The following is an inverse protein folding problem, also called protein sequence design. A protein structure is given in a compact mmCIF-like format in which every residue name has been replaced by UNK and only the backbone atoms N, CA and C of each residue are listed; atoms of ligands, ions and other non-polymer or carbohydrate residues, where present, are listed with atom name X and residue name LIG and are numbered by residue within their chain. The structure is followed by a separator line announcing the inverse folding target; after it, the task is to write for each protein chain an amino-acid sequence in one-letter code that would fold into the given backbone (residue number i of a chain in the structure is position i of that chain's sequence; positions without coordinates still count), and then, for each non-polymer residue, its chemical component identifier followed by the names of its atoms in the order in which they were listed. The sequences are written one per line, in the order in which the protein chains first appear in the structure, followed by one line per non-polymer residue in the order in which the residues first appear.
data_IF_533626187935
#
_entry.id   IF_533626187935
#
_cell.length_a   1.000
_cell.length_b   1.000
_cell.length_c   1.000
_cell.angle_alpha   90.00
_cell.angle_beta   90.00
_cell.angle_gamma   90.00
#
_symmetry.space_group_name_H-M   'P 1'
#
loop_
_entity.id
_entity.type
_entity.pdbx_description
1 polymer ?
#
# COMPACT_ATOMS: atom_id res chain seq x y z
N UNK A 1 32.48 -17.10 18.97
CA UNK A 1 32.44 -18.52 17.68
C UNK A 1 33.60 -17.96 16.74
N UNK A 2 34.52 -18.62 16.40
CA UNK A 2 35.99 -18.46 15.33
C UNK A 2 35.42 -18.21 14.15
N UNK A 3 35.08 -16.72 13.31
CA UNK A 3 34.64 -16.37 11.85
C UNK A 3 35.50 -17.40 11.20
N UNK A 4 34.67 -18.75 10.49
CA UNK A 4 35.84 -19.53 9.49
C UNK A 4 35.91 -18.41 8.36
N UNK A 5 37.50 -18.90 8.26
CA UNK A 5 37.50 -18.48 6.60
C UNK A 5 36.66 -19.02 5.41
N UNK A 6 36.44 -18.58 4.69
CA UNK A 6 36.10 -19.28 3.52
C UNK A 6 36.93 -19.43 2.24
N UNK A 7 37.44 -18.34 1.93
CA UNK A 7 38.66 -17.53 0.99
C UNK A 7 39.52 -16.47 1.62
N UNK A 8 40.76 -16.55 1.13
CA UNK A 8 41.70 -15.46 1.10
C UNK A 8 41.66 -14.74 -0.70
N UNK A 9 41.84 -13.48 -0.63
CA UNK A 9 41.51 -12.87 -2.13
C UNK A 9 42.41 -11.76 -1.88
N UNK A 10 43.70 -11.68 -1.99
CA UNK A 10 44.98 -10.89 -2.38
C UNK A 10 45.19 -10.27 -0.91
N UNK A 11 45.64 -11.42 0.35
CA UNK A 11 45.34 -11.15 1.56
C UNK A 11 44.31 -10.65 2.21
N UNK A 12 42.85 -10.45 1.91
CA UNK A 12 41.90 -10.14 2.37
C UNK A 12 40.70 -11.57 2.71
N UNK A 13 40.92 -11.99 4.15
CA UNK A 13 39.57 -12.94 4.29
C UNK A 13 38.45 -12.78 4.03
N UNK A 14 38.03 -13.65 3.28
CA UNK A 14 36.32 -13.81 3.09
C UNK A 14 35.54 -14.94 4.31
N UNK A 15 34.93 -14.12 5.15
CA UNK A 15 34.44 -14.98 6.12
C UNK A 15 33.28 -15.61 5.62
N UNK A 16 32.77 -17.03 6.41
CA UNK A 16 31.43 -17.61 7.00
C UNK A 16 29.85 -16.18 6.88
N UNK A 17 30.36 -15.32 8.06
CA UNK A 17 29.67 -14.22 9.06
C UNK A 17 29.37 -13.43 7.53
N UNK A 18 30.52 -12.79 6.75
CA UNK A 18 30.38 -11.88 5.97
C UNK A 18 29.53 -12.92 4.41
N UNK A 19 29.03 -13.93 4.21
CA UNK A 19 28.50 -14.72 3.49
C UNK A 19 26.88 -14.87 4.14
N UNK A 20 26.73 -14.99 5.15
CA UNK A 20 25.49 -15.07 6.26
C UNK A 20 24.90 -13.61 6.34
N UNK A 21 25.34 -12.56 6.59
CA UNK A 21 25.11 -11.08 6.34
C UNK A 21 24.47 -10.98 4.90
N UNK A 22 24.74 -10.97 4.07
CA UNK A 22 24.59 -10.99 2.68
C UNK A 22 23.34 -11.57 2.51
N UNK A 23 23.21 -13.11 2.79
CA UNK A 23 21.63 -13.98 2.43
C UNK A 23 21.22 -13.52 3.55
N UNK A 24 21.06 -12.95 4.85
CA UNK A 24 20.16 -12.78 5.39
C UNK A 24 19.60 -11.24 4.95
N UNK A 25 20.90 -10.34 4.36
CA UNK A 25 19.78 -9.02 3.74
C UNK A 25 19.11 -9.36 2.45
N UNK A 26 19.56 -10.38 1.27
CA UNK A 26 18.92 -10.51 0.58
C UNK A 26 17.53 -11.42 0.59
N UNK A 27 17.51 -12.44 1.91
CA UNK A 27 16.54 -13.21 2.11
C UNK A 27 15.17 -11.68 2.67
N UNK A 28 15.92 -10.54 3.61
CA UNK A 28 14.72 -9.85 3.65
C UNK A 28 13.98 -9.21 2.69
N UNK A 29 14.70 -9.19 1.24
CA UNK A 29 14.32 -8.75 0.09
C UNK A 29 13.18 -9.97 -0.69
N UNK A 30 13.11 -10.56 -0.35
CA UNK A 30 12.31 -11.80 -0.69
C UNK A 30 12.87 -12.94 -1.65
N UNK A 31 14.64 -12.82 -1.44
CA UNK A 31 15.51 -13.85 -2.18
C UNK A 31 15.89 -14.83 -1.45
N UNK A 32 15.83 -15.92 -1.76
CA UNK A 32 16.34 -16.85 -1.10
C UNK A 32 17.40 -17.61 -1.92
N UNK A 33 18.55 -17.23 -0.96
CA UNK A 33 19.72 -17.99 -1.16
C UNK A 33 20.35 -18.96 -0.03
N UNK A 34 20.02 -19.08 0.87
CA UNK A 34 19.71 -20.02 1.85
C UNK A 34 19.90 -21.35 1.81
N UNK A 35 20.64 -21.79 0.65
CA UNK A 35 21.07 -23.18 0.31
C UNK A 35 22.20 -23.15 -0.53
N UNK A 36 22.86 -24.52 -0.40
CA UNK A 36 24.33 -24.43 -0.60
C UNK A 36 24.81 -24.03 -2.01
N UNK A 37 23.97 -23.92 -3.18
CA UNK A 37 24.38 -23.36 -4.30
C UNK A 37 24.19 -21.85 -4.23
N UNK A 38 23.15 -21.23 -3.56
CA UNK A 38 22.92 -19.44 -3.49
C UNK A 38 23.97 -19.49 -2.64
N UNK A 39 24.53 -19.85 -1.43
CA UNK A 39 25.83 -19.56 -0.23
C UNK A 39 27.06 -19.45 -1.34
N UNK A 40 27.59 -20.45 -1.87
CA UNK A 40 28.54 -20.20 -3.52
C UNK A 40 28.40 -19.52 -4.03
N UNK A 41 27.00 -19.32 -4.96
CA UNK A 41 27.25 -17.63 -5.87
C UNK A 41 27.26 -16.57 -5.16
N UNK A 42 27.10 -16.71 -3.31
CA UNK A 42 27.53 -15.23 -2.80
C UNK A 42 28.66 -14.98 -2.25
N UNK A 43 29.06 -16.71 -2.22
CA UNK A 43 30.77 -16.57 -1.86
C UNK A 43 31.81 -15.82 -2.77
N UNK A 44 31.01 -16.07 -3.97
CA UNK A 44 32.00 -16.09 -5.30
C UNK A 44 31.66 -14.53 -5.66
N UNK A 45 30.65 -13.77 -5.56
CA UNK A 45 30.16 -12.26 -5.74
C UNK A 45 31.05 -11.81 -4.76
N UNK A 46 31.19 -12.53 -3.17
CA UNK A 46 32.12 -11.38 -2.29
C UNK A 46 33.44 -11.49 -2.67
N UNK A 47 34.03 -12.36 -3.37
CA UNK A 47 35.37 -12.75 -3.65
C UNK A 47 35.67 -11.41 -5.35
N UNK A 48 34.91 -11.82 -5.74
CA UNK A 48 34.39 -11.01 -7.20
C UNK A 48 34.75 -9.54 -7.03
N UNK A 49 34.03 -8.84 -5.76
CA UNK A 49 33.71 -7.74 -5.19
C UNK A 49 35.30 -7.49 -4.66
N UNK A 50 35.88 -8.21 -3.54
CA UNK A 50 36.94 -7.88 -3.09
C UNK A 50 38.12 -7.63 -3.89
N UNK A 51 38.10 -8.43 -5.22
CA UNK A 51 39.20 -8.48 -6.25
C UNK A 51 39.50 -7.22 -7.08
N UNK A 52 37.15 -6.42 -6.79
CA UNK A 52 37.73 -5.08 -8.05
C UNK A 52 38.02 -4.00 -6.49
N UNK A 53 37.52 -4.35 -5.67
CA UNK A 53 38.45 -3.69 -5.14
C UNK A 53 39.38 -3.48 -4.59
N UNK A 54 40.35 -4.42 -4.58
CA UNK A 54 42.12 -4.46 -4.88
C UNK A 54 42.03 -3.97 -5.92
N UNK A 55 41.76 -4.03 -7.30
CA UNK A 55 41.76 -3.59 -8.58
C UNK A 55 41.94 -1.44 -8.54
N UNK A 56 40.49 -1.37 -8.17
CA UNK A 56 40.35 0.04 -7.95
C UNK A 56 41.08 0.81 -7.39
N UNK A 57 41.95 0.28 -5.81
CA UNK A 57 42.60 0.83 -4.93
C UNK A 57 44.54 0.49 -5.71
N UNK A 58 44.53 0.00 -6.67
CA UNK A 58 45.34 -0.70 -7.25
C UNK A 58 45.88 0.82 -8.35
N UNK A 59 44.82 0.72 -8.74
CA UNK A 59 44.35 2.26 -9.65
C UNK A 59 44.08 3.56 -9.85
N UNK A 60 44.14 3.52 -8.02
CA UNK A 60 44.00 4.76 -7.34
C UNK A 60 42.36 5.53 -7.87
N UNK A 61 41.73 4.78 -8.39
CA UNK A 61 40.55 5.53 -8.52
C UNK A 61 39.82 6.56 -7.10
N UNK A 62 40.06 5.91 -6.26
CA UNK A 62 39.40 6.49 -4.65
C UNK A 62 40.58 8.19 -4.91
N UNK A 63 41.65 8.66 -5.87
CA UNK A 63 41.56 9.81 -5.98
C UNK A 63 41.16 10.44 -7.42
N UNK A 64 40.41 9.95 -7.93
CA UNK A 64 39.84 10.29 -9.27
C UNK A 64 39.26 11.46 -9.46
N UNK A 65 38.53 12.36 -9.69
CA UNK A 65 37.99 13.87 -9.29
C UNK A 65 36.62 13.66 -9.38
N UNK A 66 35.98 12.33 -10.34
CA UNK A 66 34.60 11.90 -10.29
C UNK A 66 34.27 11.58 -9.57
N UNK A 67 35.10 10.45 -8.78
CA UNK A 67 34.82 9.53 -7.60
C UNK A 67 34.21 10.43 -6.30
N UNK A 68 35.78 11.59 -6.30
CA UNK A 68 35.33 12.29 -4.85
C UNK A 68 34.26 13.15 -4.83
N UNK A 69 33.94 13.44 -6.43
CA UNK A 69 32.78 14.86 -6.04
C UNK A 69 31.41 13.58 -5.75
N UNK A 70 31.27 12.25 -6.18
CA UNK A 70 30.14 11.79 -6.06
C UNK A 70 30.55 11.38 -4.60
N UNK A 71 31.26 10.59 -3.85
CA UNK A 71 31.61 10.85 -2.69
C UNK A 71 31.01 12.00 -1.55
N UNK A 72 31.86 13.35 -2.07
CA UNK A 72 31.13 14.19 -0.97
C UNK A 72 29.67 14.65 -1.97
N UNK A 73 29.31 14.30 -2.17
CA UNK A 73 27.83 14.32 -2.65
C UNK A 73 27.19 13.35 -1.64
N UNK A 74 27.63 12.46 -1.98
CA UNK A 74 27.21 10.85 -0.82
C UNK A 74 27.11 11.54 0.37
N UNK A 75 27.97 11.72 1.04
CA UNK A 75 28.90 12.58 2.26
C UNK A 75 27.73 13.76 3.15
N UNK A 76 27.45 14.42 1.86
CA UNK A 76 26.26 15.52 2.06
C UNK A 76 24.83 15.02 2.09
N UNK A 77 24.65 14.23 1.61
CA UNK A 77 22.99 13.75 1.43
C UNK A 77 23.21 12.63 2.78
N UNK A 78 24.03 11.84 3.31
CA UNK A 78 23.85 11.30 4.58
C UNK A 78 24.24 12.25 5.59
N UNK A 79 24.68 13.11 5.66
CA UNK A 79 24.88 14.36 6.89
C UNK A 79 23.68 14.77 7.06
N UNK A 80 22.70 15.46 5.69
CA UNK A 80 21.44 16.20 6.04
C UNK A 80 20.54 14.71 6.63
N UNK A 81 20.22 13.52 6.16
CA UNK A 81 19.65 11.98 6.69
C UNK A 81 19.70 11.95 8.04
N UNK A 82 20.90 12.38 8.75
CA UNK A 82 21.77 11.89 10.15
C UNK A 82 20.98 13.03 10.48
N UNK A 83 21.22 14.10 10.01
CA UNK A 83 20.70 15.61 11.29
C UNK A 83 19.02 15.85 11.44
N UNK A 84 18.42 15.15 9.99
CA UNK A 84 16.77 14.62 10.27
C UNK A 84 16.49 13.41 10.93
N UNK A 85 17.08 12.27 10.99
CA UNK A 85 16.94 11.34 12.08
C UNK A 85 17.73 11.57 13.51
N UNK A 86 18.07 12.44 13.44
CA UNK A 86 18.32 13.23 14.94
C UNK A 86 17.08 14.13 15.44
N UNK A 87 16.64 15.07 14.32
CA UNK A 87 15.36 16.04 14.91
C UNK A 87 14.64 14.55 15.29
N UNK A 88 14.28 13.83 14.19
CA UNK A 88 13.00 12.49 14.89
C UNK A 88 13.47 12.24 16.33
N UNK A 89 14.38 11.59 16.37
CA UNK A 89 14.73 10.95 17.66
C UNK A 89 14.76 11.43 19.03
N UNK A 90 14.61 12.89 18.90
CA UNK A 90 14.20 13.86 19.94
C UNK A 90 12.64 14.03 20.03
N UNK A 91 12.18 13.21 19.29
CA UNK A 91 10.31 13.62 19.26
C UNK A 91 9.85 12.30 20.24
N UNK A 92 9.15 12.94 20.83
CA UNK A 92 8.50 11.95 22.27
C UNK A 92 7.52 10.94 21.48
N UNK A 93 6.97 9.78 21.39
CA UNK A 93 6.13 9.41 20.85
C UNK A 93 4.60 9.82 21.16
N UNK A 94 3.59 10.39 20.75
CA UNK A 94 2.48 10.92 21.06
C UNK A 94 1.25 10.14 22.74
N UNK A 95 1.27 11.02 23.22
CA UNK A 95 0.71 10.56 24.46
C UNK A 95 -0.96 10.41 23.92
N UNK A 96 -1.55 9.50 25.26
CA UNK A 96 -2.83 9.07 24.91
C UNK A 96 -3.73 10.20 24.73
N UNK A 97 -3.26 11.72 25.60
CA UNK A 97 -4.45 13.05 25.33
C UNK A 97 -4.13 13.11 23.99
N UNK A 98 -3.02 13.38 23.59
CA UNK A 98 -2.64 13.91 21.87
C UNK A 98 -3.23 12.95 21.27
N UNK A 99 -3.14 11.76 20.94
CA UNK A 99 -4.06 10.81 20.06
C UNK A 99 -5.29 11.22 19.98
N UNK A 100 -6.32 11.29 21.47
CA UNK A 100 -7.22 11.51 21.44
C UNK A 100 -7.89 12.86 20.63
N UNK A 101 -6.82 14.07 21.26
CA UNK A 101 -7.39 15.37 20.86
C UNK A 101 -7.23 15.48 19.29
N UNK A 102 -5.91 14.69 18.23
CA UNK A 102 -5.71 14.19 16.78
C UNK A 102 -7.31 13.69 16.62
N UNK A 103 -7.69 12.68 16.88
CA UNK A 103 -8.70 11.66 16.40
C UNK A 103 -10.38 13.04 16.91
N UNK A 104 -10.54 13.73 17.81
CA UNK A 104 -11.40 14.99 17.66
C UNK A 104 -11.26 16.02 16.88
N UNK A 105 -9.89 16.38 16.55
CA UNK A 105 -9.52 17.31 15.37
C UNK A 105 -9.89 17.08 14.39
N UNK A 106 -9.92 15.72 13.96
CA UNK A 106 -9.79 15.14 12.62
C UNK A 106 -11.52 13.88 12.38
N UNK A 107 -11.76 14.26 13.53
CA UNK A 107 -12.85 12.75 13.61
C UNK A 107 -13.83 12.62 12.34
N UNK A 108 -13.82 14.21 11.39
CA UNK A 108 -14.79 14.16 9.83
C UNK A 108 -13.62 13.00 8.82
N UNK A 109 -12.64 13.22 9.10
CA UNK A 109 -12.03 12.15 8.60
C UNK A 109 -12.04 10.25 8.65
N UNK A 110 -12.64 10.25 10.09
CA UNK A 110 -12.75 8.49 9.96
C UNK A 110 -14.04 8.60 10.00
N UNK A 111 -14.82 8.62 8.98
CA UNK A 111 -16.01 8.26 8.57
C UNK A 111 -16.14 7.01 6.72
N UNK A 112 -16.34 5.67 7.71
CA UNK A 112 -17.00 4.82 6.35
C UNK A 112 -17.47 5.20 5.63
N UNK A 113 -17.57 5.44 4.38
CA UNK A 113 -18.78 5.42 2.96
C UNK A 113 -19.50 4.92 3.46
N UNK A 114 -21.03 5.08 3.17
CA UNK A 114 -22.03 4.25 2.83
C UNK A 114 -21.49 3.15 1.60
N UNK A 115 -21.96 1.70 2.22
CA UNK A 115 -21.26 0.67 1.22
C UNK A 115 -22.52 0.08 0.79
N UNK A 116 -22.69 -0.73 -0.07
CA UNK A 116 -23.80 -1.96 -0.36
C UNK A 116 -22.95 -3.12 -1.01
N UNK A 117 -23.46 -4.31 -0.56
CA UNK A 117 -23.22 -5.52 -1.30
C UNK A 117 -24.73 -6.13 -2.28
N UNK A 118 -24.23 -6.05 -3.48
CA UNK A 118 -25.24 -6.10 -4.68
C UNK A 118 -24.56 -7.30 -5.45
N UNK A 119 -26.35 -8.05 -6.14
CA UNK A 119 -26.16 -8.78 -7.82
C UNK A 119 -26.63 -8.16 -8.48
N UNK A 120 -26.43 -8.12 -10.10
CA UNK A 120 -26.93 -7.42 -11.03
C UNK A 120 -27.16 -8.38 -12.30
N UNK A 121 -27.59 -8.44 -12.82
CA UNK A 121 -28.06 -9.33 -14.05
C UNK A 121 -27.70 -8.21 -15.57
N UNK A 122 -27.45 -8.56 -16.65
CA UNK A 122 -27.37 -7.06 -17.19
C UNK A 122 -27.66 -8.18 -18.92
N UNK A 123 -28.61 -7.48 -19.62
CA UNK A 123 -29.50 -7.84 -20.58
C UNK A 123 -29.47 -6.64 -21.42
N UNK A 124 -29.47 -6.87 -22.63
CA UNK A 124 -29.68 -6.19 -24.26
C UNK A 124 -30.66 -5.54 -24.59
N UNK A 125 -31.95 -5.73 -23.96
CA UNK A 125 -33.39 -5.23 -24.08
C UNK A 125 -34.21 -5.39 -22.71
N UNK A 126 -34.85 -4.00 -23.05
CA UNK A 126 -35.55 -3.75 -21.81
C UNK A 126 -36.82 -4.84 -21.51
N UNK A 127 -37.34 -5.20 -22.48
CA UNK A 127 -38.30 -6.47 -22.75
C UNK A 127 -37.88 -7.72 -21.85
N UNK A 128 -36.38 -7.87 -22.24
CA UNK A 128 -35.46 -9.32 -21.67
C UNK A 128 -35.74 -9.17 -19.96
N UNK A 129 -35.23 -7.93 -19.95
CA UNK A 129 -34.97 -7.70 -17.99
C UNK A 129 -36.59 -7.63 -17.02
N UNK A 130 -38.07 -7.35 -17.95
CA UNK A 130 -38.88 -7.12 -17.55
C UNK A 130 -39.40 -8.60 -17.63
N UNK A 131 -38.85 -9.08 -18.69
CA UNK A 131 -39.58 -10.67 -18.52
C UNK A 131 -38.71 -11.83 -17.19
N UNK A 132 -37.83 -11.68 -16.71
CA UNK A 132 -36.86 -12.06 -16.02
C UNK A 132 -37.36 -11.83 -14.94
N UNK A 133 -37.95 -9.88 -14.87
CA UNK A 133 -38.34 -9.54 -13.26
C UNK A 133 -39.08 -10.30 -13.11
N UNK A 134 -40.48 -9.97 -13.98
CA UNK A 134 -41.43 -10.79 -13.77
C UNK A 134 -41.36 -13.01 -13.33
N UNK A 135 -40.49 -13.45 -13.94
CA UNK A 135 -40.25 -14.89 -13.34
C UNK A 135 -39.15 -14.95 -12.27
N UNK A 136 -38.45 -13.75 -11.52
CA UNK A 136 -38.20 -13.99 -10.73
C UNK A 136 -38.85 -13.71 -9.22
N UNK A 137 -40.11 -12.22 -9.87
CA UNK A 137 -41.05 -12.10 -8.17
C UNK A 137 -41.84 -12.99 -8.44
N UNK A 138 -42.12 -13.53 -9.30
CA UNK A 138 -43.42 -15.11 -9.14
C UNK A 138 -42.59 -15.96 -8.40
N UNK A 139 -40.92 -16.28 -7.88
CA UNK A 139 -40.37 -17.57 -7.84
C UNK A 139 -40.22 -18.28 -8.79
N UNK A 140 -40.59 -18.34 -9.91
CA UNK A 140 -40.41 -19.25 -10.90
C UNK A 140 -38.74 -19.59 -11.66
N UNK A 141 -37.91 -18.83 -11.04
CA UNK A 141 -36.07 -19.13 -11.15
C UNK A 141 -35.52 -17.65 -9.94
N UNK A 142 -34.65 -18.48 -9.81
CA UNK A 142 -33.96 -17.74 -8.70
C UNK A 142 -32.79 -16.23 -9.08
N UNK A 143 -32.54 -15.36 -8.37
CA UNK A 143 -32.09 -14.65 -8.90
C UNK A 143 -30.66 -14.74 -9.35
N UNK A 144 -29.65 -15.84 -8.98
CA UNK A 144 -28.53 -16.08 -9.23
C UNK A 144 -29.13 -16.78 -10.39
N UNK A 145 -29.55 -18.18 -10.56
CA UNK A 145 -29.70 -18.75 -11.25
C UNK A 145 -30.09 -18.33 -12.87
N UNK A 146 -31.09 -17.07 -12.93
CA UNK A 146 -31.40 -15.94 -13.97
C UNK A 146 -30.28 -15.00 -14.43
N UNK A 147 -29.04 -14.81 -13.31
CA UNK A 147 -27.89 -14.37 -13.56
C UNK A 147 -27.16 -15.04 -14.72
N UNK A 148 -27.08 -16.15 -14.18
CA UNK A 148 -25.88 -17.72 -14.81
C UNK A 148 -26.13 -17.72 -16.22
N UNK A 149 -27.65 -17.83 -16.31
CA UNK A 149 -28.25 -18.13 -17.66
C UNK A 149 -28.67 -17.32 -18.63
N UNK A 150 -29.01 -15.58 -18.27
CA UNK A 150 -29.03 -14.52 -18.76
C UNK A 150 -27.94 -13.89 -18.91
N UNK A 151 -27.60 -13.25 -17.97
CA UNK A 151 -26.53 -12.09 -17.73
C UNK A 151 -25.24 -11.82 -18.65
N UNK A 152 -25.23 -10.88 -19.89
CA UNK A 152 -24.29 -10.85 -20.62
C UNK A 152 -22.73 -10.52 -19.62
N UNK A 153 -22.77 -10.09 -18.36
CA UNK A 153 -21.40 -9.46 -17.16
C UNK A 153 -21.11 -11.01 -17.08
N UNK A 154 -19.75 -10.80 -17.02
CA UNK A 154 -18.61 -11.61 -15.99
C UNK A 154 -19.03 -12.44 -14.78
N UNK A 155 -19.79 -11.48 -14.11
CA UNK A 155 -20.27 -11.44 -12.52
C UNK A 155 -21.36 -13.01 -12.88
N UNK A 156 -21.93 -13.02 -13.90
CA UNK A 156 -23.04 -13.74 -13.93
C UNK A 156 -22.37 -15.57 -13.52
N UNK A 157 -20.92 -15.98 -13.87
CA UNK A 157 -20.84 -17.37 -13.50
C UNK A 157 -20.82 -17.54 -11.53
N UNK A 158 -20.73 -16.34 -10.91
CA UNK A 158 -21.06 -16.72 -9.80
C UNK A 158 -22.41 -15.40 -9.17
N UNK A 159 -23.55 -16.28 -9.90
CA UNK A 159 -24.64 -15.27 -9.51
C UNK A 159 -25.20 -13.95 -9.70
N UNK A 160 -23.97 -13.59 -10.64
CA UNK A 160 -24.27 -12.03 -10.58
C UNK A 160 -23.82 -11.38 -9.73
N UNK A 161 -22.97 -11.92 -8.80
CA UNK A 161 -22.60 -11.04 -7.38
C UNK A 161 -21.26 -10.09 -7.82
N UNK A 162 -21.48 -9.00 -7.10
CA UNK A 162 -20.68 -7.74 -7.55
C UNK A 162 -19.77 -7.00 -6.08
N UNK A 163 -20.25 -7.72 -5.18
CA UNK A 163 -19.37 -7.61 -3.77
C UNK A 163 -19.73 -6.53 -2.95
N UNK A 164 -19.21 -6.03 -2.61
CA UNK A 164 -19.46 -4.92 -1.65
C UNK A 164 -18.61 -3.64 -1.96
N UNK A 165 -19.29 -2.24 -2.17
CA UNK A 165 -19.06 -1.11 -3.05
C UNK A 165 -19.32 -0.37 -2.18
N UNK A 166 -18.45 1.20 -2.07
CA UNK A 166 -19.15 2.65 -1.66
C UNK A 166 -19.29 3.56 -3.37
N UNK A 167 -20.09 4.50 -2.45
CA UNK A 167 -20.88 5.35 -3.81
C UNK A 167 -19.79 5.73 -4.63
N UNK A 168 -19.97 5.86 -6.06
CA UNK A 168 -19.26 6.11 -6.84
C UNK A 168 -18.36 5.00 -7.56
N UNK A 169 -18.09 3.83 -7.14
CA UNK A 169 -17.25 3.30 -7.68
C UNK A 169 -18.08 2.14 -9.09
N UNK A 170 -19.72 2.46 -9.50
CA UNK A 170 -20.58 2.08 -10.02
C UNK A 170 -21.05 3.43 -11.36
N UNK A 171 -21.40 2.97 -12.47
CA UNK A 171 -22.04 4.31 -12.79
C UNK A 171 -22.83 4.49 -12.51
N UNK A 172 -23.26 5.81 -12.57
CA UNK A 172 -24.39 6.63 -11.73
C UNK A 172 -25.58 6.49 -11.71
N UNK A 173 -26.11 5.82 -12.85
CA UNK A 173 -27.73 5.32 -13.20
C UNK A 173 -27.76 3.77 -11.99
N UNK A 174 -26.54 3.00 -12.03
CA UNK A 174 -26.71 2.12 -10.84
C UNK A 174 -26.59 2.51 -9.61
N UNK A 175 -25.83 3.05 -9.17
CA UNK A 175 -25.24 3.68 -8.30
C UNK A 175 -26.55 4.21 -7.39
N UNK A 176 -27.15 5.07 -8.11
CA UNK A 176 -28.47 5.81 -7.46
C UNK A 176 -29.37 5.16 -6.90
N UNK A 177 -29.32 3.85 -8.18
CA UNK A 177 -30.61 2.30 -8.03
C UNK A 177 -30.14 1.76 -7.01
N UNK A 178 -29.00 1.37 -6.84
CA UNK A 178 -28.72 0.25 -5.15
C UNK A 178 -28.91 0.87 -4.16
N UNK A 179 -27.98 2.30 -4.39
CA UNK A 179 -28.25 3.05 -2.95
C UNK A 179 -29.47 3.33 -2.36
N UNK A 180 -30.55 3.67 -3.20
CA UNK A 180 -31.68 3.78 -3.10
C UNK A 180 -32.44 2.70 -2.62
N UNK A 181 -32.21 1.43 -2.91
CA UNK A 181 -32.99 0.12 -2.05
C UNK A 181 -32.99 -0.25 -1.41
N UNK A 182 -33.72 -0.98 -0.43
CA UNK A 182 -33.87 -1.78 0.84
C UNK A 182 -33.01 -3.52 0.72
N UNK A 183 -32.62 -3.65 1.64
CA UNK A 183 -31.82 -4.82 1.44
C UNK A 183 -33.07 -6.33 1.35
N UNK A 184 -32.55 -7.14 0.19
CA UNK A 184 -33.32 -7.99 0.03
C UNK A 184 -34.49 -7.58 -1.49
N UNK A 185 -34.66 -6.36 -1.65
CA UNK A 185 -35.14 -5.38 -2.86
C UNK A 185 -34.13 -6.39 -4.25
N UNK A 186 -35.29 -6.73 -5.35
CA UNK A 186 -34.80 -6.82 -6.61
C UNK A 186 -35.70 -5.43 -7.25
N UNK A 187 -34.62 -4.63 -7.98
CA UNK A 187 -35.42 -3.48 -8.52
C UNK A 187 -34.73 -3.57 -9.90
N UNK A 188 -35.07 -3.19 -11.29
CA UNK A 188 -34.67 -2.77 -12.37
C UNK A 188 -36.27 -2.47 -13.29
N UNK A 189 -36.18 -2.44 -14.76
CA UNK A 189 -34.88 -2.42 -15.39
C UNK A 189 -33.83 -0.75 -15.13
N UNK A 190 -32.71 -0.47 -14.77
CA UNK A 190 -32.01 0.46 -14.68
C UNK A 190 -31.47 0.13 -15.90
N UNK A 191 -31.62 1.12 -17.20
CA UNK A 191 -30.63 1.45 -18.14
C UNK A 191 -29.03 2.07 -17.55
N UNK A 192 -28.40 1.88 -18.31
CA UNK A 192 -26.81 2.34 -18.00
C UNK A 192 -26.28 2.34 -19.87
N UNK A 193 -25.32 2.64 -19.83
CA UNK A 193 -24.50 2.56 -21.33
C UNK A 193 -24.19 1.16 -21.42
N UNK A 194 -24.01 0.56 -20.74
CA UNK A 194 -23.88 -1.54 -21.19
C UNK A 194 -25.22 -1.70 -21.45
N UNK A 195 -26.28 -1.18 -20.96
CA UNK A 195 -27.65 -2.20 -21.11
C UNK A 195 -28.45 -1.87 -19.99
N UNK A 196 -29.14 -2.94 -19.86
CA UNK A 196 -30.32 -3.21 -18.96
C UNK A 196 -30.21 -3.71 -17.52
N UNK A 197 -29.88 -3.22 -16.45
CA UNK A 197 -29.56 -4.45 -15.21
C UNK A 197 -30.61 -4.43 -14.07
N UNK A 198 -30.80 -5.82 -14.00
CA UNK A 198 -31.68 -6.08 -12.70
C UNK A 198 -30.74 -5.72 -11.18
N UNK A 199 -30.98 -5.71 -10.74
CA UNK A 199 -30.24 -5.59 -9.12
C UNK A 199 -30.72 -5.84 -8.20
N UNK A 200 -30.35 -6.73 -7.09
CA UNK A 200 -30.79 -7.14 -5.92
C UNK A 200 -29.60 -6.65 -4.57
N UNK A 201 -30.42 -6.10 -3.88
CA UNK A 201 -29.21 -5.70 -2.83
C UNK A 201 -29.21 -7.07 -2.02
N UNK A 202 -28.27 -7.22 -1.37
CA UNK A 202 -28.14 -8.10 -0.07
C UNK A 202 -27.62 -7.80 0.84
N UNK A 203 -26.87 -6.67 0.97
CA UNK A 203 -26.56 -5.75 2.51
C UNK A 203 -26.25 -4.54 2.13
N UNK A 204 -26.52 -3.99 3.17
CA UNK A 204 -25.89 -2.16 2.94
C UNK A 204 -25.67 -1.79 4.58
N UNK A 205 -24.97 -0.93 4.57
CA UNK A 205 -23.82 -0.58 5.26
C UNK A 205 -23.85 0.83 5.88
N UNK A 206 -24.76 1.70 6.19
CA UNK A 206 -24.31 2.52 6.52
C UNK A 206 -23.32 3.70 7.11
N UNK A 207 -22.94 4.54 6.36
CA UNK A 207 -21.97 5.44 6.71
C UNK A 207 -21.90 5.61 8.49
N UNK A 208 -20.19 4.91 8.95
CA UNK A 208 -20.44 5.15 10.54
C UNK A 208 -19.05 5.86 11.09
N UNK A 209 -18.92 6.71 11.98
CA UNK A 209 -17.82 7.17 12.44
C UNK A 209 -16.71 5.64 12.72
N UNK A 210 -15.63 5.77 12.89
CA UNK A 210 -15.01 4.85 13.54
C UNK A 210 -14.75 5.46 14.96
N UNK A 211 -14.78 4.80 16.22
CA UNK A 211 -14.46 5.22 17.39
C UNK A 211 -12.97 4.98 17.51
N UNK A 212 -12.26 5.88 18.49
CA UNK A 212 -11.28 5.95 18.58
C UNK A 212 -10.44 4.61 18.90
N UNK A 213 -10.95 3.74 19.47
CA UNK A 213 -10.34 2.93 20.05
C UNK A 213 -10.45 1.50 18.51
N UNK A 214 -11.72 1.56 17.62
CA UNK A 214 -11.26 0.97 16.59
C UNK A 214 -10.47 0.91 15.96
N UNK A 215 -9.78 2.26 15.91
CA UNK A 215 -8.73 2.54 14.70
C UNK A 215 -7.39 3.07 15.66
N UNK A 216 -7.47 3.22 16.65
CA UNK A 216 -6.50 3.49 17.99
C UNK A 216 -4.58 3.37 17.43
N UNK A 217 -4.80 2.45 16.48
CA UNK A 217 -3.15 1.82 15.92
C UNK A 217 -3.05 3.13 15.12
N UNK A 218 -4.19 3.09 13.88
CA UNK A 218 -3.91 3.81 13.07
C UNK A 218 -3.81 5.32 13.10
N UNK A 219 -4.41 5.81 14.26
CA UNK A 219 -4.18 7.15 14.76
C UNK A 219 -3.23 7.49 15.55
N UNK A 220 -2.79 6.64 16.59
CA UNK A 220 -1.40 6.93 17.17
C UNK A 220 -1.01 6.98 16.10
N UNK A 221 -0.05 6.45 14.76
CA UNK A 221 0.64 6.26 13.86
C UNK A 221 0.49 7.97 12.93
N UNK A 222 -0.43 8.49 12.93
CA UNK A 222 -1.24 9.61 12.33
C UNK A 222 -0.30 10.82 12.87
N UNK A 223 -0.30 10.98 14.45
CA UNK A 223 -0.53 11.25 15.25
C UNK A 223 1.37 11.68 15.33
N UNK A 224 1.79 10.11 15.38
CA UNK A 224 3.87 10.49 15.50
C UNK A 224 3.90 11.13 14.68
N UNK A 225 3.13 10.65 13.18
CA UNK A 225 4.06 11.23 11.79
C UNK A 225 3.95 12.89 12.12
N UNK A 226 2.07 13.34 12.51
CA UNK A 226 2.28 15.02 12.10
C UNK A 226 3.46 15.22 13.65
N UNK A 227 3.63 14.78 14.41
CA UNK A 227 4.61 15.67 15.76
C UNK A 227 5.85 15.66 15.31
N UNK A 228 6.08 14.59 14.54
CA UNK A 228 7.88 14.80 13.50
C UNK A 228 7.68 15.72 12.44
N UNK A 229 6.51 16.04 11.71
CA UNK A 229 6.25 17.07 10.97
C UNK A 229 6.54 18.08 11.38
N UNK A 230 5.64 18.57 12.47
CA UNK A 230 6.09 19.60 13.03
C UNK A 230 7.56 19.81 13.92
N UNK A 231 8.05 18.74 14.53
CA UNK A 231 9.80 18.92 14.93
C UNK A 231 10.72 19.74 13.89
N UNK A 232 9.97 19.04 12.16
CA UNK A 232 10.78 19.24 11.40
C UNK A 232 11.11 20.63 10.61
N UNK A 233 9.97 21.13 11.09
CA UNK A 233 9.17 22.33 10.46
C UNK A 233 9.70 23.40 11.59
N UNK A 234 9.50 23.05 12.79
CA UNK A 234 10.24 23.77 13.83
C UNK A 234 12.10 24.16 13.76
N UNK A 235 12.44 23.00 13.40
CA UNK A 235 13.88 22.41 13.45
C UNK A 235 14.38 23.79 12.05
N UNK A 236 13.82 23.71 10.47
CA UNK A 236 13.93 24.04 9.61
C UNK A 236 13.77 26.21 10.22
N UNK A 237 12.94 26.51 10.87
CA UNK A 237 12.10 27.78 11.22
C UNK A 237 13.07 28.43 11.82
N UNK A 238 13.93 27.67 12.59
CA UNK A 238 15.17 27.84 14.05
C UNK A 238 16.60 27.65 12.62
N UNK A 239 16.93 27.03 12.18
CA UNK A 239 17.92 26.71 11.27
C UNK A 239 17.81 28.61 10.31
N UNK A 240 16.41 28.67 9.72
CA UNK A 240 16.22 29.55 8.86
C UNK A 240 16.99 31.41 9.36
N UNK A 241 16.70 30.94 10.45
CA UNK A 241 16.96 32.39 11.53
C UNK A 241 18.76 32.28 12.01
N UNK A 242 19.06 31.47 11.48
CA UNK A 242 20.57 31.06 12.18
C UNK A 242 20.91 31.38 10.57
N UNK A 243 20.74 31.28 9.96
CA UNK A 243 21.15 30.74 7.68
C UNK A 243 20.14 31.66 7.55
N UNK A 244 20.54 33.22 6.29
CA UNK A 244 19.54 33.82 6.58
C UNK A 244 19.63 33.01 4.83
N UNK A 245 18.16 33.33 4.34
CA UNK A 245 17.88 32.38 3.02
C UNK A 245 17.60 33.61 2.19
N UNK A 246 18.15 34.53 1.10
CA UNK A 246 17.78 35.01 -0.16
C UNK A 246 17.13 33.84 -1.13
N UNK A 247 15.99 34.50 -1.70
CA UNK A 247 15.51 34.33 -2.87
C UNK A 247 15.54 34.83 -3.84
N UNK A 248 15.66 34.33 -5.07
CA UNK A 248 16.16 35.02 -6.13
C UNK A 248 14.88 34.96 -7.66
#
# INVERSE_FOLDING_TARGET
MENKILANVGGIAVTEAEVNEMVASLSQRGQNFDNAQGREMILEQIISNKLLLLDAKKNMYEYNAEFKAQMEKIKEDMLISFAMAKTFEAVKPATDEEIQKFYEENKANFISGESVNASHILVDSEEKANELLEKISKGEISFEDAARENSTCPSSENGGSLGEFTRGQMVPEFDEAAFSMVVGEVKGPVKTQFGYHLIKLNSKNEAKTYELDEIKEQITGMANKEKQQNAYQRKINQLKILYPVDKF
#
